data_IF_016894312218
#
_entry.id   IF_016894312218
#
_cell.length_a   1.000
_cell.length_b   1.000
_cell.length_c   1.000
_cell.angle_alpha   90.00
_cell.angle_beta   90.00
_cell.angle_gamma   90.00
#
_symmetry.space_group_name_H-M   'P 1'
#
loop_
_entity.id
_entity.type
_entity.pdbx_description
1 polymer ?
#
# COMPACT_ATOMS: atom_id res chain seq x y z
N UNK A 1 11.83 -14.29 -3.98
CA UNK A 1 10.99 -14.15 -5.27
C UNK A 1 11.23 -12.47 -5.57
N UNK A 2 11.43 -11.83 -6.11
CA UNK A 2 11.80 -11.06 -7.07
C UNK A 2 9.93 -10.07 -7.24
N UNK A 3 9.64 -8.57 -6.69
CA UNK A 3 8.31 -7.94 -7.16
C UNK A 3 8.58 -6.79 -8.03
N UNK A 4 8.03 -7.07 -8.83
CA UNK A 4 7.71 -6.23 -10.07
C UNK A 4 7.11 -4.86 -9.80
N UNK A 5 7.50 -3.42 -9.55
CA UNK A 5 6.45 -2.55 -9.55
C UNK A 5 6.16 -1.75 -10.55
N UNK A 6 4.67 -1.64 -10.19
CA UNK A 6 4.33 -0.39 -11.45
C UNK A 6 5.19 0.60 -11.26
N UNK A 7 5.74 1.23 -12.70
CA UNK A 7 5.71 2.69 -12.90
C UNK A 7 4.83 3.92 -12.33
N UNK A 8 4.72 4.45 -11.45
CA UNK A 8 3.77 5.89 -10.97
C UNK A 8 4.75 7.03 -11.98
N UNK A 9 4.13 7.80 -13.06
CA UNK A 9 4.83 8.99 -13.78
C UNK A 9 4.66 10.03 -12.94
N UNK A 10 3.42 10.13 -12.23
CA UNK A 10 3.09 11.67 -11.46
C UNK A 10 2.27 10.78 -9.83
N UNK A 11 3.31 10.71 -9.53
CA UNK A 11 3.17 9.92 -7.80
C UNK A 11 1.88 11.03 -6.87
N UNK A 12 2.41 12.14 -6.94
CA UNK A 12 0.96 13.05 -6.28
C UNK A 12 -0.29 12.78 -7.10
N UNK A 13 -0.15 12.94 -8.42
CA UNK A 13 -1.66 12.72 -9.01
C UNK A 13 -2.30 11.01 -8.67
N UNK A 14 -1.42 10.35 -8.73
CA UNK A 14 -1.71 8.96 -8.51
C UNK A 14 -2.36 8.94 -6.63
N UNK A 15 -1.56 8.93 -5.98
CA UNK A 15 -1.96 9.45 -4.65
C UNK A 15 -3.65 10.23 -4.67
N UNK A 16 -3.67 11.03 -4.66
CA UNK A 16 -4.70 12.15 -4.52
C UNK A 16 -5.96 11.21 -5.04
N UNK A 17 -5.66 10.75 -6.20
CA UNK A 17 -7.01 10.07 -7.00
C UNK A 17 -6.84 8.83 -6.13
N UNK A 18 -6.29 7.93 -5.66
CA UNK A 18 -6.57 6.50 -4.86
C UNK A 18 -6.84 7.25 -3.99
N UNK A 19 -6.67 7.75 -3.07
CA UNK A 19 -6.87 8.50 -1.25
C UNK A 19 -8.63 8.95 -1.94
N UNK A 20 -8.74 9.64 -2.53
CA UNK A 20 -10.24 10.08 -3.21
C UNK A 20 -11.32 9.35 -3.21
N UNK A 21 -10.52 8.21 -3.73
CA UNK A 21 -12.00 6.93 -3.86
C UNK A 21 -11.84 5.52 -3.10
N UNK A 22 -10.54 5.83 -2.34
CA UNK A 22 -10.81 4.16 -1.41
C UNK A 22 -10.43 4.74 0.12
N UNK A 23 -9.78 6.19 0.56
CA UNK A 23 -9.80 6.62 1.78
C UNK A 23 -10.81 8.28 1.99
N UNK A 24 -11.79 8.16 1.28
CA UNK A 24 -12.50 9.58 1.53
C UNK A 24 -12.48 10.06 2.78
N UNK A 25 -12.25 9.83 4.09
CA UNK A 25 -12.72 9.69 5.42
C UNK A 25 -11.23 10.80 5.67
N UNK A 26 -10.19 10.59 5.02
CA UNK A 26 -8.99 11.09 4.82
C UNK A 26 -8.89 12.67 4.70
N UNK A 27 -8.98 13.83 5.55
CA UNK A 27 -8.59 15.11 5.40
C UNK A 27 -7.90 15.72 4.02
N UNK A 28 -8.36 16.19 2.76
CA UNK A 28 -7.81 16.99 2.11
C UNK A 28 -6.35 17.39 2.65
N UNK A 29 -6.74 18.08 3.36
CA UNK A 29 -5.50 18.87 4.19
C UNK A 29 -4.20 18.07 4.19
N UNK A 30 -4.62 16.88 4.97
CA UNK A 30 -3.49 15.90 5.49
C UNK A 30 -3.13 15.20 4.07
N UNK A 31 -3.61 14.69 2.95
CA UNK A 31 -3.28 14.60 1.87
C UNK A 31 -2.53 15.72 1.20
N UNK A 32 -2.57 16.95 1.48
CA UNK A 32 -1.75 17.65 1.02
C UNK A 32 -0.62 18.28 1.57
N UNK A 33 -0.27 18.05 2.55
CA UNK A 33 0.59 18.38 3.97
C UNK A 33 1.83 18.28 3.50
N UNK A 34 2.59 17.73 2.91
CA UNK A 34 4.02 17.11 2.48
C UNK A 34 3.53 16.92 1.09
N UNK A 35 5.02 17.07 1.20
CA UNK A 35 5.42 15.96 -0.43
C UNK A 35 5.20 14.84 -0.75
N UNK A 36 5.01 14.02 -1.97
CA UNK A 36 4.73 12.52 -1.62
C UNK A 36 6.24 12.04 -2.24
N UNK A 37 6.78 10.86 -1.67
CA UNK A 37 7.90 10.34 -2.63
C UNK A 37 7.97 8.57 -2.41
N UNK A 38 7.90 8.33 -3.59
CA UNK A 38 8.62 6.62 -4.23
C UNK A 38 9.57 6.63 -2.98
N UNK A 39 9.95 5.55 -2.28
CA UNK A 39 11.17 5.34 -1.49
C UNK A 39 10.73 3.32 -0.95
N UNK A 40 12.23 2.83 -1.18
CA UNK A 40 11.39 1.80 -0.80
C UNK A 40 12.12 1.43 0.63
N UNK A 41 11.31 0.19 1.25
CA UNK A 41 11.78 0.23 2.70
C UNK A 41 11.63 -0.77 3.27
N UNK A 42 11.73 -0.93 4.35
CA UNK A 42 11.47 -2.37 5.36
C UNK A 42 9.78 -2.82 5.60
N UNK A 43 9.31 -3.80 5.21
CA UNK A 43 7.83 -3.88 5.30
C UNK A 43 7.54 -3.76 6.54
N UNK A 44 8.47 -4.10 7.99
CA UNK A 44 8.58 -3.99 9.23
C UNK A 44 8.42 -2.40 9.82
N UNK A 45 8.55 -1.37 9.10
CA UNK A 45 8.81 0.13 9.26
C UNK A 45 7.04 0.61 9.08
N UNK A 46 6.27 -0.23 8.45
CA UNK A 46 4.65 0.41 8.49
C UNK A 46 3.97 0.36 9.44
N UNK A 47 3.43 1.31 10.26
CA UNK A 47 2.02 0.59 10.81
C UNK A 47 1.29 0.35 10.33
N UNK A 48 -0.02 -0.35 10.84
CA UNK A 48 -1.17 -0.95 9.97
C UNK A 48 -2.09 -1.06 11.29
N UNK A 49 -3.65 -0.71 10.59
CA UNK A 49 -4.38 -0.98 11.58
C UNK A 49 -4.59 -2.53 11.46
N UNK A 50 -4.54 -3.19 12.56
CA UNK A 50 -4.76 -4.98 13.14
C UNK A 50 -6.09 -4.85 12.93
N UNK A 51 -7.05 -4.15 13.07
CA UNK A 51 -8.34 -4.53 13.54
C UNK A 51 -9.14 -4.74 11.78
N UNK A 52 -8.18 -3.79 10.99
CA UNK A 52 -8.63 -3.58 9.45
C UNK A 52 -8.16 -5.28 9.15
N UNK A 53 -6.63 -5.06 9.60
CA UNK A 53 -6.33 -6.51 9.02
C UNK A 53 -7.55 -8.02 9.20
N UNK A 54 -7.43 -8.00 10.52
CA UNK A 54 -8.02 -9.13 11.28
C UNK A 54 -9.67 -9.25 10.32
N UNK A 55 -9.98 -8.24 10.34
CA UNK A 55 -11.53 -7.78 9.29
C UNK A 55 -11.27 -8.32 8.06
N UNK A 56 -10.76 -7.69 7.08
CA UNK A 56 -10.20 -8.71 5.95
C UNK A 56 -9.92 -9.75 5.60
N UNK A 57 -9.25 -10.44 6.46
CA UNK A 57 -8.93 -12.20 6.83
C UNK A 57 -10.08 -12.79 6.89
N UNK A 58 -10.92 -12.32 7.05
CA UNK A 58 -12.54 -13.32 7.77
C UNK A 58 -13.19 -12.78 6.37
N UNK A 59 -13.48 -11.77 5.86
CA UNK A 59 -14.26 -11.36 4.56
C UNK A 59 -13.73 -12.09 3.22
N UNK A 60 -14.58 -12.49 2.39
CA UNK A 60 -15.04 -12.84 1.69
C UNK A 60 -13.60 -12.75 -0.13
N UNK A 61 -14.56 -11.31 -0.12
CA UNK A 61 -14.32 -10.37 -1.10
C UNK A 61 -13.00 -10.15 -1.07
N UNK A 62 -12.38 -9.50 0.60
CA UNK A 62 -10.82 -9.67 0.73
C UNK A 62 -9.69 -10.77 0.51
N UNK A 63 -10.32 -11.82 1.21
CA UNK A 63 -9.58 -13.05 0.47
C UNK A 63 -9.59 -13.13 -0.97
N UNK A 64 -10.71 -13.29 -1.76
CA UNK A 64 -10.00 -13.08 -3.19
C UNK A 64 -9.27 -11.99 -3.82
N UNK A 65 -9.28 -11.05 -2.94
CA UNK A 65 -8.35 -9.94 -3.52
C UNK A 65 -6.60 -10.19 -2.98
N UNK A 66 -6.73 -10.53 -2.46
CA UNK A 66 -5.14 -11.25 -1.43
C UNK A 66 -5.22 -12.09 -2.49
N UNK A 67 -5.76 -13.15 -2.76
CA UNK A 67 -5.34 -14.26 -3.81
C UNK A 67 -4.83 -14.06 -5.29
N UNK A 68 -5.56 -12.94 -5.73
CA UNK A 68 -5.57 -12.38 -7.32
C UNK A 68 -3.99 -11.61 -7.09
N UNK A 69 -3.70 -10.47 -5.98
CA UNK A 69 -2.36 -10.21 -5.68
C UNK A 69 -1.04 -11.00 -5.82
N UNK A 70 -1.32 -12.16 -5.15
CA UNK A 70 -0.15 -13.63 -5.34
C UNK A 70 -0.52 -14.25 -6.35
N UNK A 71 -1.60 -13.99 -7.19
CA UNK A 71 -1.34 -14.85 -8.93
C UNK A 71 -0.81 -13.82 -9.39
N UNK A 72 -1.10 -12.26 -9.39
CA UNK A 72 -0.22 -11.33 -10.50
C UNK A 72 1.28 -11.38 -9.55
N UNK A 73 1.86 -11.94 -8.56
CA UNK A 73 2.94 -11.91 -8.19
C UNK A 73 3.75 -13.16 -8.70
N UNK A 74 2.93 -13.95 -8.78
CA UNK A 74 3.66 -15.89 -9.11
C UNK A 74 3.83 -15.18 -10.73
N UNK A 75 2.89 -14.93 -11.31
CA UNK A 75 3.37 -14.47 -12.79
C UNK A 75 4.35 -13.53 -13.59
N UNK A 76 4.93 -12.78 -12.34
CA UNK A 76 5.68 -11.84 -12.60
C UNK A 76 4.85 -10.31 -13.02
N UNK A 77 3.72 -9.96 -13.02
CA UNK A 77 2.76 -9.01 -13.23
C UNK A 77 3.35 -7.80 -12.37
N UNK A 78 3.06 -6.46 -12.61
CA UNK A 78 3.39 -5.45 -11.76
C UNK A 78 2.49 -5.14 -10.98
N UNK A 79 2.75 -5.01 -9.73
CA UNK A 79 2.06 -4.44 -8.73
C UNK A 79 2.33 -2.94 -7.97
N UNK A 80 0.72 -2.00 -7.57
CA UNK A 80 1.38 -0.50 -7.80
C UNK A 80 2.19 -0.95 -6.41
N UNK A 81 2.57 0.46 -5.58
CA UNK A 81 3.05 0.73 -4.48
C UNK A 81 1.97 0.72 -3.07
N UNK A 82 2.65 0.58 -1.70
CA UNK A 82 1.70 0.84 -0.69
C UNK A 82 1.66 2.46 -0.41
N UNK A 83 0.26 3.08 0.12
CA UNK A 83 0.69 4.09 0.56
C UNK A 83 0.39 4.35 1.90
N UNK A 84 1.39 5.20 2.61
CA UNK A 84 1.53 5.62 3.85
C UNK A 84 1.35 6.80 4.32
N UNK A 85 1.17 7.46 5.49
CA UNK A 85 0.53 8.83 5.73
C UNK A 85 1.37 9.19 6.82
N UNK A 86 1.92 9.68 7.22
CA UNK A 86 2.47 10.76 8.29
C UNK A 86 3.72 10.44 8.74
N UNK A 87 4.73 10.63 9.34
CA UNK A 87 5.85 10.54 9.49
C UNK A 87 6.21 8.83 10.72
N UNK A 88 5.13 8.38 10.97
CA UNK A 88 4.91 7.36 11.25
C UNK A 88 4.36 6.13 10.42
N UNK A 89 4.56 6.10 8.95
CA UNK A 89 4.30 5.56 8.30
C UNK A 89 3.09 4.42 8.18
N UNK A 90 1.94 5.18 8.46
CA UNK A 90 1.16 4.62 9.05
C UNK A 90 0.06 3.93 7.66
N UNK A 91 0.00 3.07 7.22
CA UNK A 91 -1.03 2.18 5.94
C UNK A 91 -1.85 2.68 5.65
N UNK A 92 -2.48 3.55 5.36
CA UNK A 92 -3.81 3.97 4.47
C UNK A 92 -4.24 3.43 3.10
N UNK A 93 -3.21 2.79 2.13
CA UNK A 93 -4.17 2.22 0.76
C UNK A 93 -2.74 0.74 1.26
N UNK A 94 -3.44 0.20 0.14
CA UNK A 94 -3.17 -1.75 -0.06
C UNK A 94 -2.86 -2.50 0.76
N UNK A 95 -3.88 -2.43 1.91
CA UNK A 95 -4.05 -3.41 2.71
C UNK A 95 -3.67 -4.92 2.29
N UNK A 96 -3.96 -5.14 0.96
CA UNK A 96 -4.50 -6.66 0.44
C UNK A 96 -2.94 -7.05 -0.18
N UNK A 97 -2.16 -6.23 -0.60
CA UNK A 97 -0.66 -6.05 -1.04
C UNK A 97 0.43 -6.17 0.18
N UNK A 98 0.33 -5.54 1.47
CA UNK A 98 0.56 -5.60 2.18
C UNK A 98 0.87 -6.93 2.86
N UNK A 99 -0.33 -7.30 3.34
CA UNK A 99 -0.77 -9.03 3.58
C UNK A 99 -0.55 -9.54 2.77
N UNK A 100 0.22 -10.05 1.30
CA UNK A 100 0.38 -10.60 0.57
C UNK A 100 2.01 -10.58 0.49
N UNK A 101 2.51 -9.23 0.49
CA UNK A 101 3.97 -8.86 1.12
C UNK A 101 4.57 -9.73 1.98
N UNK A 102 3.64 -10.06 2.90
CA UNK A 102 4.41 -10.43 4.40
C UNK A 102 3.87 -11.94 4.44
N UNK A 103 2.97 -12.30 3.47
CA UNK A 103 2.66 -13.68 3.71
C UNK A 103 3.49 -14.38 2.68
N UNK A 104 4.62 -13.97 1.69
CA UNK A 104 5.08 -14.37 0.61
C UNK A 104 6.63 -14.03 1.59
N UNK A 105 7.00 -13.25 2.86
CA UNK A 105 8.03 -12.89 3.40
C UNK A 105 9.32 -11.81 2.45
N UNK A 106 8.32 -11.03 2.33
CA UNK A 106 9.13 -10.07 1.34
C UNK A 106 9.59 -8.85 2.62
N UNK A 107 10.37 -8.94 2.59
CA UNK A 107 11.37 -8.07 3.40
C UNK A 107 11.22 -6.32 3.44
N UNK A 108 11.08 -6.08 2.62
CA UNK A 108 11.47 -4.71 1.66
C UNK A 108 10.50 -4.61 0.54
N UNK A 109 9.36 -2.98 0.69
CA UNK A 109 8.19 -2.81 -0.52
C UNK A 109 8.87 -1.29 -0.65
N UNK A 110 8.17 -0.95 -1.87
CA UNK A 110 7.90 0.15 -2.65
C UNK A 110 7.10 1.25 -2.26
N UNK A 111 6.50 2.02 -1.52
CA UNK A 111 6.19 2.56 -0.51
C UNK A 111 5.99 4.26 -0.95
N UNK A 112 5.15 4.36 -0.97
CA UNK A 112 4.66 5.91 -1.45
C UNK A 112 4.04 6.81 -0.09
N UNK A 113 5.05 7.43 0.48
CA UNK A 113 5.13 8.23 1.85
C UNK A 113 4.87 9.97 1.34
N UNK A 114 4.32 10.60 2.60
CA UNK A 114 4.98 12.09 2.91
C UNK A 114 6.55 11.69 3.93
N UNK A 115 7.07 12.82 3.44
CA UNK A 115 8.30 13.17 3.93
C UNK A 115 8.21 14.85 4.39
N UNK A 116 7.95 15.16 6.12
CA UNK A 116 8.54 15.87 6.35
C UNK A 116 10.24 16.72 6.01
#
# INVERSE_FOLDING_TARGET
MKIQWASIPNISSYVKQTLAKEASDIPLAKINFYPWHLLEMPLSSLKVDQDLINRHDKEELHIQRKLNFINMIKKGEAILPLIALGSDYFLIDGYARFRVLRDLGIEKAEIICQIC
#
